data_IF_944376718286
#
_entry.id   IF_944376718286
#
_cell.length_a   1.000
_cell.length_b   1.000
_cell.length_c   1.000
_cell.angle_alpha   90.00
_cell.angle_beta   90.00
_cell.angle_gamma   90.00
#
_symmetry.space_group_name_H-M   'P 1'
#
loop_
_entity.id
_entity.type
_entity.pdbx_description
1 polymer ?
#
# COMPACT_ATOMS: atom_id res chain seq x y z
N UNK A 1 11.28 -6.48 7.17
CA UNK A 1 10.14 -7.39 6.75
C UNK A 1 10.36 -9.20 6.62
N UNK A 2 11.34 -8.94 5.63
CA UNK A 2 11.95 -10.50 5.64
C UNK A 2 12.92 -10.55 6.57
N UNK A 3 13.46 -9.83 6.46
CA UNK A 3 14.95 -10.25 7.90
C UNK A 3 14.14 -9.91 9.04
N UNK A 4 13.31 -9.62 9.26
CA UNK A 4 13.11 -9.11 11.03
C UNK A 4 11.88 -10.95 10.97
N UNK A 5 11.73 -11.23 9.76
CA UNK A 5 10.77 -12.75 10.12
C UNK A 5 11.66 -13.88 10.36
N UNK A 6 12.98 -13.68 9.75
CA UNK A 6 13.95 -14.89 9.36
C UNK A 6 14.91 -14.53 10.34
N UNK A 7 15.16 -13.65 11.49
CA UNK A 7 16.41 -13.54 12.16
C UNK A 7 15.85 -13.73 13.55
N UNK A 8 16.51 -15.06 13.89
CA UNK A 8 16.28 -15.91 15.28
C UNK A 8 16.69 -17.31 15.70
N UNK A 9 16.22 -17.61 16.79
CA UNK A 9 16.99 -19.34 16.96
C UNK A 9 14.84 -19.53 16.71
N UNK A 10 14.23 -19.18 16.20
CA UNK A 10 12.32 -19.97 15.99
C UNK A 10 12.12 -18.76 15.43
N UNK A 11 12.60 -18.37 14.23
CA UNK A 11 12.29 -17.55 13.22
C UNK A 11 11.91 -18.34 11.80
N UNK A 12 10.82 -17.94 10.94
CA UNK A 12 10.21 -18.57 10.05
C UNK A 12 11.23 -19.21 8.92
N UNK A 13 11.66 -20.15 8.28
CA UNK A 13 12.80 -20.39 6.88
C UNK A 13 12.19 -19.35 5.48
N UNK A 14 12.85 -19.00 5.29
CA UNK A 14 12.95 -17.86 3.85
C UNK A 14 11.71 -18.61 3.19
N UNK A 15 12.12 -20.20 2.97
CA UNK A 15 10.65 -20.62 2.29
C UNK A 15 9.21 -20.71 2.70
N UNK A 16 9.22 -20.83 3.76
CA UNK A 16 7.85 -20.22 4.68
C UNK A 16 7.62 -18.84 4.50
N UNK A 17 8.46 -18.22 4.82
CA UNK A 17 8.00 -16.85 4.66
C UNK A 17 7.53 -16.13 2.95
N UNK A 18 8.61 -17.00 1.90
CA UNK A 18 7.71 -16.37 0.84
C UNK A 18 6.21 -17.53 0.64
N UNK A 19 5.83 -18.25 1.35
CA UNK A 19 4.50 -19.32 1.18
C UNK A 19 3.64 -18.55 1.22
N UNK A 20 3.95 -17.52 2.54
CA UNK A 20 2.87 -16.55 3.06
C UNK A 20 2.80 -15.26 2.59
N UNK A 21 3.78 -15.00 1.88
CA UNK A 21 3.95 -13.57 1.28
C UNK A 21 2.48 -13.71 0.22
N UNK A 22 2.08 -12.08 0.30
CA UNK A 22 0.80 -11.87 0.05
C UNK A 22 0.96 -10.28 -0.43
N UNK A 23 0.46 -9.93 -1.39
CA UNK A 23 0.09 -8.54 -2.06
C UNK A 23 0.23 -7.29 -0.91
N UNK A 24 -0.50 -7.37 0.36
CA UNK A 24 -0.17 -6.57 1.27
C UNK A 24 1.20 -6.53 1.48
N UNK A 25 1.53 -7.45 1.98
CA UNK A 25 3.46 -7.20 1.98
C UNK A 25 3.85 -6.78 1.22
N UNK A 26 3.66 -7.09 -0.07
CA UNK A 26 4.42 -6.63 -0.99
C UNK A 26 4.19 -4.62 -0.97
N UNK A 27 2.57 -4.23 -0.98
CA UNK A 27 2.67 -2.87 -0.92
C UNK A 27 3.49 -2.54 0.29
N UNK A 28 3.54 -2.83 1.30
CA UNK A 28 3.95 -2.34 2.53
C UNK A 28 5.71 -2.31 2.41
N UNK A 29 5.80 -3.56 1.82
CA UNK A 29 7.71 -3.04 1.31
C UNK A 29 8.10 -2.04 0.49
N UNK A 30 7.07 -2.19 -0.60
CA UNK A 30 7.11 -0.49 -1.43
C UNK A 30 7.08 0.63 -0.81
N UNK A 31 6.03 0.58 0.00
CA UNK A 31 6.20 2.20 0.99
C UNK A 31 7.64 2.10 1.72
N UNK A 32 7.91 0.63 2.72
CA UNK A 32 8.83 1.09 3.42
C UNK A 32 9.92 1.51 2.46
N UNK A 33 10.30 0.62 1.48
CA UNK A 33 11.71 1.40 0.49
C UNK A 33 11.17 2.69 0.13
N UNK A 34 10.24 2.86 -0.41
CA UNK A 34 10.43 4.64 -0.93
C UNK A 34 10.42 5.66 0.42
N UNK A 35 10.38 4.82 1.70
CA UNK A 35 10.08 6.15 2.50
C UNK A 35 11.88 5.95 2.78
N UNK A 36 12.85 4.92 2.58
CA UNK A 36 14.31 5.64 2.81
C UNK A 36 14.89 6.16 1.49
N UNK A 37 13.78 6.28 0.35
CA UNK A 37 14.44 7.40 -0.21
C UNK A 37 14.91 8.73 -0.43
N UNK A 38 15.89 8.86 0.02
CA UNK A 38 16.51 10.21 0.25
C UNK A 38 16.12 11.57 -1.00
N UNK A 39 16.40 12.43 -0.72
CA UNK A 39 16.03 13.67 -1.56
C UNK A 39 17.14 13.77 -2.41
N UNK A 40 18.25 13.08 -1.59
CA UNK A 40 19.80 13.08 -2.44
C UNK A 40 19.44 12.40 -3.82
N UNK A 41 19.24 10.95 -3.55
CA UNK A 41 18.39 10.03 -4.62
C UNK A 41 17.71 10.65 -5.74
N UNK A 42 16.49 11.33 -5.38
CA UNK A 42 15.55 11.96 -5.61
C UNK A 42 16.08 13.49 -6.68
N UNK A 43 17.07 13.82 -6.21
CA UNK A 43 17.80 14.97 -7.09
C UNK A 43 18.41 14.31 -8.16
N UNK A 44 19.58 13.30 -7.93
CA UNK A 44 20.00 12.99 -9.05
C UNK A 44 19.37 12.14 -10.36
N UNK A 45 18.21 11.78 -9.84
CA UNK A 45 17.09 11.27 -11.13
C UNK A 45 16.32 11.83 -11.93
N UNK A 46 16.48 13.13 -11.05
CA UNK A 46 15.39 14.76 -11.38
C UNK A 46 16.58 15.59 -12.34
N UNK A 47 17.96 15.55 -12.05
CA UNK A 47 18.99 16.19 -12.64
C UNK A 47 19.31 15.17 -14.29
N UNK A 48 18.89 14.30 -14.06
CA UNK A 48 18.89 13.45 -15.48
C UNK A 48 17.73 13.94 -16.75
N UNK A 49 16.68 14.29 -15.90
CA UNK A 49 15.30 14.66 -16.44
C UNK A 49 15.46 16.25 -17.10
N UNK A 50 15.81 17.09 -16.06
CA UNK A 50 15.24 18.38 -15.88
C UNK A 50 16.57 19.21 -14.94
N UNK A 51 17.99 19.27 -15.89
CA UNK A 51 19.51 19.35 -15.25
C UNK A 51 19.34 20.91 -14.43
N UNK A 52 18.30 21.50 -15.57
CA UNK A 52 18.46 23.15 -14.75
C UNK A 52 17.65 23.56 -13.86
N UNK A 53 16.91 22.89 -13.21
CA UNK A 53 16.30 22.80 -12.16
C UNK A 53 17.13 22.79 -10.94
N UNK A 54 18.32 21.80 -10.89
CA UNK A 54 18.89 21.56 -9.42
C UNK A 54 20.51 21.62 -10.11
N UNK A 55 20.81 23.05 -9.68
CA UNK A 55 22.31 23.54 -9.73
C UNK A 55 22.58 23.16 -8.67
N UNK A 56 22.35 22.88 -7.35
CA UNK A 56 23.31 22.67 -6.36
C UNK A 56 23.68 21.65 -5.42
N UNK A 57 23.38 19.99 -6.67
CA UNK A 57 23.74 19.21 -5.96
C UNK A 57 25.04 19.04 -6.16
N UNK A 58 25.70 18.42 -4.92
CA UNK A 58 26.95 18.17 -4.79
C UNK A 58 26.84 16.52 -4.85
N UNK A 59 27.41 15.70 -6.27
CA UNK A 59 27.76 14.46 -6.60
C UNK A 59 28.48 13.65 -5.53
N UNK A 60 27.57 12.94 -5.38
CA UNK A 60 28.84 12.14 -4.52
C UNK A 60 28.56 10.83 -4.77
N UNK A 61 29.60 9.83 -5.11
CA UNK A 61 30.11 8.54 -6.28
C UNK A 61 29.61 7.76 -5.34
N UNK A 62 27.94 6.93 -6.24
CA UNK A 62 27.58 6.22 -6.07
C UNK A 62 27.91 4.24 -5.85
N UNK A 63 28.96 4.83 -6.26
CA UNK A 63 30.10 3.23 -7.13
C UNK A 63 30.34 2.57 -5.56
N UNK A 64 30.66 3.67 -4.13
CA UNK A 64 31.50 2.93 -3.17
C UNK A 64 30.12 2.41 -2.56
N UNK A 65 29.21 2.76 -2.23
CA UNK A 65 27.75 2.62 -1.71
C UNK A 65 26.71 1.36 -2.61
N UNK A 66 27.10 1.57 -3.29
CA UNK A 66 26.40 0.37 -4.70
C UNK A 66 27.40 -1.27 -3.93
N UNK A 67 28.55 -1.08 -4.22
CA UNK A 67 29.63 -2.16 -3.49
C UNK A 67 29.00 -2.43 -2.25
N UNK A 68 28.94 -1.73 -1.37
CA UNK A 68 28.27 -1.81 -0.05
C UNK A 68 27.48 -2.66 0.25
N UNK A 69 26.45 -2.26 -0.20
CA UNK A 69 24.93 -2.95 -0.54
C UNK A 69 25.29 -4.35 -1.62
N UNK A 70 26.36 -4.25 -2.05
CA UNK A 70 25.82 -5.95 -3.24
C UNK A 70 27.14 -6.55 -2.11
N UNK A 71 28.17 -6.39 -1.75
CA UNK A 71 28.31 -6.99 -0.53
C UNK A 71 27.53 -7.77 0.50
N UNK A 72 26.76 -6.84 1.30
CA UNK A 72 25.68 -7.25 2.18
C UNK A 72 24.86 -8.28 1.71
N UNK A 73 24.29 -7.88 0.51
CA UNK A 73 23.22 -8.99 -0.45
C UNK A 73 23.95 -10.23 -0.58
N UNK A 74 24.97 -10.29 -0.56
CA UNK A 74 25.63 -11.49 -0.93
C UNK A 74 26.13 -12.57 0.47
N UNK A 75 26.50 -11.74 1.62
CA UNK A 75 26.81 -12.09 2.97
C UNK A 75 25.22 -12.74 3.27
N UNK A 76 23.92 -11.90 2.91
CA UNK A 76 22.49 -12.19 3.56
C UNK A 76 22.26 -12.89 2.35
N UNK A 77 22.31 -13.67 1.54
CA UNK A 77 22.00 -14.50 0.85
C UNK A 77 22.44 -15.90 1.37
N UNK A 78 23.91 -16.01 1.58
CA UNK A 78 24.93 -16.53 2.20
C UNK A 78 24.26 -17.56 3.66
N UNK A 79 23.78 -16.53 4.22
CA UNK A 79 23.28 -16.37 5.62
C UNK A 79 22.08 -16.60 5.63
N UNK A 80 21.31 -16.51 4.49
CA UNK A 80 19.33 -17.39 4.37
C UNK A 80 19.26 -18.54 3.66
N UNK A 81 20.78 -18.94 3.76
CA UNK A 81 20.48 -20.68 3.45
C UNK A 81 21.22 -20.92 1.83
N UNK A 82 21.35 -19.44 0.41
CA UNK A 82 21.49 -19.84 -0.88
C UNK A 82 22.86 -20.19 -0.86
N UNK A 83 23.44 -20.92 -0.72
CA UNK A 83 24.86 -21.42 -0.62
C UNK A 83 25.37 -20.78 -2.15
N UNK A 84 26.83 -20.09 -2.13
CA UNK A 84 27.24 -20.08 -3.33
C UNK A 84 26.69 -18.64 -4.07
N UNK A 85 26.04 -17.98 -3.57
CA UNK A 85 25.86 -17.00 -4.11
C UNK A 85 26.84 -15.71 -3.86
N UNK A 86 27.71 -15.49 -5.17
CA UNK A 86 28.74 -14.40 -5.51
C UNK A 86 28.52 -13.15 -5.84
N UNK A 87 29.28 -12.17 -5.82
CA UNK A 87 29.07 -10.65 -6.25
C UNK A 87 28.45 -10.41 -7.62
N UNK A 88 29.23 -11.67 -8.26
CA UNK A 88 28.58 -11.01 -9.88
C UNK A 88 27.06 -11.42 -10.19
N UNK A 89 26.12 -12.79 -9.24
CA UNK A 89 25.29 -13.20 -9.25
C UNK A 89 23.97 -12.09 -9.13
N UNK A 90 24.69 -10.70 -8.00
CA UNK A 90 23.63 -9.85 -7.71
C UNK A 90 23.98 -8.58 -8.67
N UNK A 91 25.06 -8.68 -9.53
CA UNK A 91 25.32 -7.75 -10.57
C UNK A 91 24.45 -7.87 -11.54
N UNK A 92 24.72 -8.90 -11.96
CA UNK A 92 23.83 -9.93 -13.08
C UNK A 92 22.27 -9.74 -13.01
N UNK A 93 21.84 -9.85 -11.40
CA UNK A 93 20.15 -9.54 -11.23
C UNK A 93 19.85 -8.24 -11.30
N UNK A 94 20.87 -7.17 -10.49
CA UNK A 94 20.49 -5.71 -10.88
C UNK A 94 20.91 -5.32 -12.05
N UNK A 95 21.52 -6.08 -12.82
CA UNK A 95 21.95 -5.40 -14.99
C UNK A 95 20.71 -6.04 -15.31
N UNK A 96 19.55 -7.07 -15.08
CA UNK A 96 18.68 -7.95 -15.86
C UNK A 96 17.11 -6.65 -15.54
N UNK A 97 17.57 -5.76 -16.77
CA UNK A 97 16.00 -5.04 -16.81
C UNK A 97 15.25 -6.18 -16.96
N UNK A 98 14.21 -5.80 -16.90
CA UNK A 98 12.91 -6.46 -17.37
C UNK A 98 12.60 -5.65 -18.15
N UNK A 99 12.11 -6.33 -19.31
CA UNK A 99 11.53 -5.97 -20.84
C UNK A 99 10.60 -4.42 -20.15
N UNK A 100 11.15 -3.16 -20.94
CA UNK A 100 10.36 -2.43 -20.31
C UNK A 100 8.93 -2.50 -21.19
N UNK A 101 7.84 -2.58 -19.87
CA UNK A 101 6.82 -2.77 -20.52
C UNK A 101 5.88 -1.36 -21.35
N UNK A 102 6.06 -2.11 -22.81
CA UNK A 102 5.26 -0.63 -23.76
C UNK A 102 3.90 -0.26 -22.93
N UNK A 103 3.89 0.69 -23.79
CA UNK A 103 2.42 2.04 -22.96
C UNK A 103 1.74 0.84 -23.35
N UNK A 104 2.01 0.07 -24.98
CA UNK A 104 0.31 -0.63 -24.86
C UNK A 104 0.76 -1.89 -24.11
N UNK A 105 1.57 -2.53 -23.66
CA UNK A 105 1.58 -3.78 -23.01
C UNK A 105 0.71 -3.04 -21.64
N UNK A 106 1.54 -2.61 -20.90
CA UNK A 106 0.77 -1.46 -19.71
C UNK A 106 -1.04 -1.39 -19.75
N UNK A 107 -1.40 -0.88 -20.82
CA UNK A 107 -2.62 -0.33 -20.93
C UNK A 107 -3.45 -1.61 -20.95
N UNK A 108 -2.17 -3.26 -22.16
CA UNK A 108 -3.38 -4.21 -21.75
C UNK A 108 -3.59 -4.68 -20.96
N UNK A 109 -2.50 -4.82 -19.71
CA UNK A 109 -2.64 -5.47 -18.73
C UNK A 109 -3.69 -4.75 -17.83
N UNK A 110 -3.59 -3.54 -17.88
CA UNK A 110 -4.76 -2.64 -16.96
C UNK A 110 -6.40 -3.11 -17.57
N UNK A 111 -6.44 -3.30 -18.93
CA UNK A 111 -7.38 -3.55 -19.32
C UNK A 111 -7.63 -5.44 -19.19
N UNK A 112 -6.71 -5.99 -19.10
CA UNK A 112 -6.51 -7.89 -18.86
C UNK A 112 -7.08 -7.95 -17.39
N UNK A 113 -6.52 -7.07 -15.92
CA UNK A 113 -7.24 -7.09 -15.11
C UNK A 113 -8.39 -6.48 -14.58
N UNK A 114 -8.76 -5.78 -15.54
CA UNK A 114 -10.12 -5.52 -15.25
C UNK A 114 -11.24 -6.38 -15.98
N UNK A 115 -10.80 -7.17 -16.93
CA UNK A 115 -11.50 -8.26 -17.48
C UNK A 115 -11.63 -9.52 -16.58
N UNK A 116 -10.61 -9.90 -16.18
CA UNK A 116 -10.34 -11.07 -14.69
C UNK A 116 -10.93 -10.79 -14.02
N UNK A 117 -11.33 -9.67 -13.38
CA UNK A 117 -11.88 -8.78 -12.30
C UNK A 117 -13.82 -9.42 -12.62
N UNK A 118 -14.07 -9.61 -14.00
CA UNK A 118 -15.29 -10.30 -15.14
C UNK A 118 -15.65 -11.68 -15.03
N UNK A 119 -14.62 -12.36 -15.50
CA UNK A 119 -14.54 -13.51 -16.64
C UNK A 119 -13.92 -14.67 -15.21
N UNK A 120 -13.83 -14.49 -14.22
CA UNK A 120 -13.64 -15.53 -12.81
C UNK A 120 -15.08 -15.79 -12.33
N UNK A 121 -16.14 -15.69 -13.10
CA UNK A 121 -17.57 -15.84 -12.22
C UNK A 121 -18.16 -16.85 -12.89
N UNK A 122 -17.77 -17.89 -13.96
CA UNK A 122 -18.67 -18.94 -14.71
C UNK A 122 -18.19 -20.04 -14.86
N UNK A 123 -16.74 -20.61 -14.41
CA UNK A 123 -16.50 -21.86 -15.16
C UNK A 123 -15.77 -22.84 -13.39
N UNK A 124 -15.94 -22.27 -12.57
CA UNK A 124 -14.80 -23.08 -11.04
C UNK A 124 -15.88 -22.94 -10.25
N UNK A 125 -16.32 -24.18 -9.60
CA UNK A 125 -16.90 -24.29 -8.57
C UNK A 125 -16.30 -24.46 -7.30
N UNK A 126 -15.39 -22.90 -7.42
CA UNK A 126 -14.44 -22.55 -6.17
C UNK A 126 -15.43 -21.84 -5.29
N UNK A 127 -15.49 -22.06 -3.92
CA UNK A 127 -15.99 -21.70 -2.90
C UNK A 127 -15.17 -19.77 -3.11
N UNK A 128 -16.35 -18.65 -3.00
CA UNK A 128 -16.40 -17.21 -3.88
C UNK A 128 -15.22 -17.23 -3.14
N UNK A 129 -14.24 -16.37 -3.40
CA UNK A 129 -13.44 -15.28 -2.99
C UNK A 129 -13.89 -14.83 -2.06
N UNK A 130 -13.80 -14.72 -0.68
CA UNK A 130 -14.77 -13.80 0.50
C UNK A 130 -14.76 -12.70 0.03
N UNK A 131 -16.12 -11.92 -0.37
CA UNK A 131 -15.84 -10.52 -0.90
C UNK A 131 -14.93 -9.52 0.09
N UNK A 132 -14.09 -9.04 -0.62
CA UNK A 132 -13.39 -7.90 -0.04
C UNK A 132 -13.56 -7.42 1.30
N UNK A 133 -12.96 -7.47 2.02
CA UNK A 133 -13.65 -7.31 3.53
C UNK A 133 -14.05 -5.96 3.44
N UNK A 134 -15.02 -5.80 3.64
CA UNK A 134 -15.68 -4.32 2.93
C UNK A 134 -16.66 -4.18 4.61
N UNK A 135 -15.97 -2.88 5.24
CA UNK A 135 -16.56 -2.84 6.44
C UNK A 135 -18.31 -2.30 6.39
N UNK A 136 -19.06 -2.48 6.47
CA UNK A 136 -20.39 -2.47 6.09
C UNK A 136 -20.52 -0.72 6.63
N UNK A 137 -21.54 0.14 6.27
CA UNK A 137 -22.32 1.35 6.52
C UNK A 137 -22.15 1.76 7.90
N UNK A 138 -22.96 0.23 8.97
CA UNK A 138 -23.04 0.52 10.09
C UNK A 138 -21.91 0.43 10.76
N UNK A 139 -21.23 -0.98 10.44
CA UNK A 139 -19.81 -0.42 11.29
C UNK A 139 -18.68 0.62 10.94
N UNK A 140 -18.52 1.11 9.95
CA UNK A 140 -18.20 2.75 9.82
C UNK A 140 -18.80 3.35 10.37
N UNK A 141 -19.75 3.45 10.79
CA UNK A 141 -20.64 4.45 11.55
C UNK A 141 -20.43 4.29 13.02
N UNK A 142 -20.46 2.89 13.34
CA UNK A 142 -19.96 2.61 14.71
C UNK A 142 -18.42 2.39 14.88
N UNK A 143 -17.44 2.30 14.34
CA UNK A 143 -16.35 2.26 14.23
C UNK A 143 -15.45 4.04 14.55
N UNK A 144 -16.12 4.70 14.02
CA UNK A 144 -16.24 6.67 13.81
C UNK A 144 -16.67 6.49 15.43
N UNK A 145 -17.20 6.66 15.69
CA UNK A 145 -18.49 7.11 16.99
C UNK A 145 -17.42 6.73 18.20
N UNK A 146 -17.00 5.52 18.14
CA UNK A 146 -16.16 4.56 18.77
C UNK A 146 -14.80 5.24 19.24
N UNK A 147 -14.23 5.54 17.84
CA UNK A 147 -12.97 6.64 18.27
C UNK A 147 -13.26 7.75 18.42
N UNK A 148 -14.37 8.87 18.29
CA UNK A 148 -14.34 10.05 18.88
C UNK A 148 -14.89 9.78 20.34
N UNK A 149 -15.52 9.00 21.03
CA UNK A 149 -15.73 8.57 22.03
C UNK A 149 -14.44 8.45 22.64
N UNK A 150 -13.29 7.60 22.54
CA UNK A 150 -11.79 7.27 22.89
C UNK A 150 -11.14 8.88 22.66
N UNK A 151 -11.04 9.70 21.52
CA UNK A 151 -10.66 10.95 21.64
C UNK A 151 -10.94 11.92 22.55
N UNK A 152 -12.63 12.28 22.88
CA UNK A 152 -12.93 12.77 23.93
C UNK A 152 -12.49 12.38 25.22
N UNK A 153 -12.55 11.36 26.07
CA UNK A 153 -12.00 10.45 27.03
C UNK A 153 -10.76 10.92 27.29
N UNK A 154 -9.98 11.00 26.07
CA UNK A 154 -8.50 11.45 26.04
C UNK A 154 -8.51 12.85 26.48
N UNK A 155 -9.29 13.57 25.48
CA UNK A 155 -9.48 15.16 25.75
C UNK A 155 -9.14 15.73 27.50
N UNK A 156 -10.43 14.57 27.71
CA UNK A 156 -11.47 14.83 29.10
C UNK A 156 -10.25 14.35 30.29
N UNK A 157 -9.13 13.52 29.89
CA UNK A 157 -8.48 12.69 31.14
C UNK A 157 -6.87 12.82 31.31
N UNK A 158 -6.52 13.88 29.80
CA UNK A 158 -4.84 13.73 29.86
C UNK A 158 -4.38 15.39 30.52
N UNK A 159 -3.62 15.41 31.60
CA UNK A 159 -3.11 16.18 32.19
C UNK A 159 -2.43 17.34 31.68
N UNK A 160 -2.19 17.54 30.57
CA UNK A 160 -1.89 18.38 29.51
C UNK A 160 -2.67 18.16 28.04
N UNK A 161 -3.46 19.15 28.53
CA UNK A 161 -4.61 19.73 27.20
C UNK A 161 -4.25 20.04 26.00
N UNK A 162 -2.68 20.47 25.75
CA UNK A 162 -2.25 21.14 24.86
C UNK A 162 -1.98 19.69 24.16
N UNK A 163 -1.54 19.26 24.58
CA UNK A 163 -0.79 17.68 24.18
C UNK A 163 -2.59 16.98 23.69
N UNK A 164 -2.96 16.59 24.44
CA UNK A 164 -4.02 15.89 24.03
C UNK A 164 -4.67 16.42 23.24
N UNK A 165 -5.22 17.83 22.99
CA UNK A 165 -5.95 18.70 21.82
C UNK A 165 -5.09 18.38 20.73
N UNK A 166 -3.63 17.92 21.02
CA UNK A 166 -3.21 18.45 19.47
C UNK A 166 -3.35 16.76 18.66
N UNK A 167 -3.13 16.00 19.72
CA UNK A 167 -3.01 14.81 19.26
C UNK A 167 -4.41 14.29 18.69
N UNK A 168 -6.00 14.57 19.41
CA UNK A 168 -6.87 14.29 19.18
C UNK A 168 -7.52 14.95 17.61
N UNK A 169 -6.68 16.14 17.00
CA UNK A 169 -7.02 17.22 16.37
C UNK A 169 -6.00 16.27 14.88
N UNK A 170 -5.30 15.88 14.88
CA UNK A 170 -4.42 15.11 14.15
C UNK A 170 -4.84 13.67 13.81
N UNK A 171 -5.81 13.04 14.70
CA UNK A 171 -6.29 11.88 14.29
C UNK A 171 -7.74 12.28 13.64
N UNK A 172 -8.50 13.29 13.87
CA UNK A 172 -9.50 13.50 13.44
C UNK A 172 -9.09 13.82 11.97
N UNK A 173 -8.42 14.85 12.03
CA UNK A 173 -7.99 14.79 10.59
C UNK A 173 -7.60 13.37 9.67
N UNK A 174 -6.99 12.67 10.31
CA UNK A 174 -6.88 11.35 9.84
C UNK A 174 -8.26 10.27 9.44
N UNK A 175 -9.45 10.69 9.87
CA UNK A 175 -10.09 10.03 9.84
C UNK A 175 -11.19 10.84 8.71
N UNK A 176 -10.79 11.75 8.08
CA UNK A 176 -11.55 12.62 7.18
C UNK A 176 -12.02 11.58 6.20
N UNK A 177 -11.16 11.19 5.24
CA UNK A 177 -11.62 9.98 4.35
C UNK A 177 -13.06 9.00 4.40
N UNK A 178 -12.47 8.43 5.77
CA UNK A 178 -13.54 7.49 6.27
C UNK A 178 -14.96 8.40 6.36
N UNK A 179 -15.01 9.48 7.24
CA UNK A 179 -16.62 10.51 7.27
C UNK A 179 -17.01 10.52 5.73
N UNK A 180 -16.18 10.99 4.59
CA UNK A 180 -16.41 11.03 3.38
C UNK A 180 -17.12 10.14 3.11
N UNK A 181 -16.62 8.49 3.37
CA UNK A 181 -16.97 7.86 2.78
C UNK A 181 -18.21 7.19 3.25
N UNK A 182 -18.85 7.35 4.45
CA UNK A 182 -19.73 7.26 4.79
C UNK A 182 -21.26 8.27 4.86
N UNK A 183 -20.45 9.34 4.33
CA UNK A 183 -21.48 11.00 3.99
C UNK A 183 -21.96 10.19 2.35
N UNK A 184 -20.98 9.57 1.65
CA UNK A 184 -21.33 8.92 0.03
C UNK A 184 -22.28 8.11 0.37
N UNK A 185 -21.55 6.78 1.05
CA UNK A 185 -22.36 6.04 1.16
C UNK A 185 -24.11 6.21 1.78
N UNK A 186 -24.31 7.26 2.82
CA UNK A 186 -25.66 7.69 2.91
C UNK A 186 -26.47 8.53 1.88
N UNK A 187 -25.59 9.11 1.23
CA UNK A 187 -26.20 9.81 0.03
C UNK A 187 -26.66 8.88 -1.21
N UNK A 188 -26.04 8.09 -1.27
CA UNK A 188 -26.58 6.88 -2.50
C UNK A 188 -27.59 6.26 -1.86
N UNK A 189 -27.68 5.87 -0.98
CA UNK A 189 -28.79 5.02 0.00
C UNK A 189 -30.11 5.92 -0.43
N UNK A 190 -29.99 7.18 0.55
CA UNK A 190 -31.41 8.28 -0.25
C UNK A 190 -31.54 8.52 -1.65
N UNK A 191 -30.70 8.61 -2.32
CA UNK A 191 -31.03 8.83 -3.85
C UNK A 191 -31.81 7.78 -4.42
N UNK A 192 -31.66 6.22 -3.88
CA UNK A 192 -31.92 5.06 -4.73
C UNK A 192 -33.16 5.08 -3.97
N UNK A 193 -33.48 5.49 -2.36
CA UNK A 193 -35.23 5.72 -2.01
C UNK A 193 -35.88 6.58 -3.01
N UNK A 194 -35.31 7.71 -2.90
CA UNK A 194 -36.12 8.92 -3.71
C UNK A 194 -36.13 8.21 -4.88
N UNK A 195 -35.85 7.52 -5.74
CA UNK A 195 -36.02 7.34 -7.28
C UNK A 195 -37.09 5.64 -7.14
N UNK A 196 -36.84 5.40 -6.47
CA UNK A 196 -38.10 4.29 -5.76
C UNK A 196 -39.47 4.57 -5.68
N UNK A 197 -39.52 5.70 -5.00
CA UNK A 197 -40.81 6.48 -4.15
C UNK A 197 -40.70 7.30 -5.49
N UNK A 198 -40.53 7.51 -6.52
CA UNK A 198 -41.08 8.03 -7.72
C UNK A 198 -41.43 7.38 -8.49
N UNK A 199 -40.86 6.12 -9.03
CA UNK A 199 -41.43 5.27 -9.43
C UNK A 199 -42.63 4.54 -9.14
N UNK A 200 -42.95 4.38 -7.87
CA UNK A 200 -43.65 3.60 -7.46
C UNK A 200 -45.01 4.70 -7.41
N UNK A 201 -45.17 6.10 -7.74
CA UNK A 201 -46.23 7.18 -6.98
C UNK A 201 -46.81 7.16 -8.88
N UNK A 202 -45.27 6.99 -10.18
CA UNK A 202 -45.96 6.95 -11.35
C UNK A 202 -46.77 6.00 -11.71
N UNK A 203 -46.07 4.77 -11.43
CA UNK A 203 -47.24 3.61 -11.73
C UNK A 203 -48.44 3.27 -11.33
N UNK A 204 -48.90 4.25 -10.01
CA UNK A 204 -50.42 4.56 -9.68
C UNK A 204 -50.99 5.20 -10.24
N UNK A 205 -50.51 6.11 -11.23
CA UNK A 205 -51.08 7.02 -12.09
C UNK A 205 -51.37 6.60 -13.34
N UNK A 206 -50.73 5.54 -13.56
CA UNK A 206 -51.51 5.31 -14.77
C UNK A 206 -52.76 3.98 -14.73
#
# INVERSE_FOLDING_TARGET
MLIDATDGENCETVMEFWKNYNLRMAINNIVEAWNDVSKRCLHRVWRKLIPDLICDFKDFEPSAQICEITESCVQLANRLGFEGVEYQDIEDILSCQPDELTTEELQELSVAGEAEGREEDDENQEVPPPPPRQMTTAELSDTLETIEQRLQWLEDNDCNAERSGKTTRSIRACLEPNKQLLYERMRLKNTERDSFHKLKTQARRS
#
